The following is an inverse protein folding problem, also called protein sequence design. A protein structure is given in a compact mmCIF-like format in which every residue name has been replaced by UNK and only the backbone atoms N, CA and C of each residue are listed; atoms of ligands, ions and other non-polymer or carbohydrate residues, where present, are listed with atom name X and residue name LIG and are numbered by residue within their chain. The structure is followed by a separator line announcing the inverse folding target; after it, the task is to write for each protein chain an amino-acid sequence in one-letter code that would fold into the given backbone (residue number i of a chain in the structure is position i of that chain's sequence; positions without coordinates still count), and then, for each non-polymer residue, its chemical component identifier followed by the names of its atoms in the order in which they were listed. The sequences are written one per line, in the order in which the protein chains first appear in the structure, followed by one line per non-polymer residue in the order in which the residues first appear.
data_IF_977462197081
#
_entry.id   IF_977462197081
#
_cell.length_a   1.000
_cell.length_b   1.000
_cell.length_c   1.000
_cell.angle_alpha   90.00
_cell.angle_beta   90.00
_cell.angle_gamma   90.00
#
_symmetry.space_group_name_H-M   'P 1'
#
loop_
_entity.id
_entity.type
_entity.pdbx_description
1 polymer ?
#
# COMPACT_ATOMS: atom_id res chain seq x y z
N UNK A 1 6.93 -34.60 -14.06
CA UNK A 1 6.26 -33.23 -14.16
C UNK A 1 6.01 -32.51 -15.27
N UNK A 2 4.84 -31.96 -15.44
CA UNK A 2 4.99 -31.10 -16.64
C UNK A 2 4.80 -29.52 -15.46
N UNK A 3 5.57 -28.25 -16.73
CA UNK A 3 6.08 -27.34 -16.36
C UNK A 3 4.29 -26.08 -17.00
N UNK A 4 4.59 -25.29 -16.81
CA UNK A 4 3.59 -24.34 -17.44
C UNK A 4 4.00 -22.92 -17.09
N UNK A 5 4.13 -22.11 -18.04
CA UNK A 5 4.48 -21.04 -18.42
C UNK A 5 3.36 -19.61 -19.17
N UNK A 6 3.22 -18.52 -18.47
CA UNK A 6 2.36 -17.80 -19.30
C UNK A 6 3.58 -16.12 -19.11
N UNK A 7 3.53 -16.14 -20.37
CA UNK A 7 4.51 -15.49 -20.47
C UNK A 7 6.08 -15.12 -20.30
N UNK A 8 6.29 -16.33 -20.43
CA UNK A 8 7.95 -16.57 -19.93
C UNK A 8 8.15 -17.04 -17.93
N UNK A 9 6.83 -16.35 -17.64
CA UNK A 9 6.98 -16.73 -16.28
C UNK A 9 5.90 -18.39 -15.44
N UNK A 10 7.47 -18.91 -15.14
CA UNK A 10 6.69 -20.26 -14.43
C UNK A 10 5.29 -19.90 -13.73
N UNK A 11 4.26 -20.79 -14.00
CA UNK A 11 3.14 -20.85 -12.82
C UNK A 11 3.34 -21.62 -11.89
N UNK A 12 3.16 -21.46 -10.30
CA UNK A 12 3.16 -22.27 -9.54
C UNK A 12 1.62 -21.93 -8.77
N UNK A 13 0.59 -21.69 -9.72
CA UNK A 13 -0.41 -21.97 -8.76
C UNK A 13 -1.72 -21.46 -9.82
N UNK A 14 -2.69 -21.97 -10.02
CA UNK A 14 -3.73 -22.01 -10.92
C UNK A 14 -4.35 -20.50 -10.45
N UNK A 15 -4.38 -20.21 -9.35
CA UNK A 15 -4.74 -18.17 -9.05
C UNK A 15 -4.11 -17.43 -10.15
N UNK A 16 -2.31 -17.89 -10.59
CA UNK A 16 -1.93 -16.98 -11.35
C UNK A 16 -2.29 -17.03 -12.85
N UNK A 17 -3.06 -17.81 -13.28
CA UNK A 17 -3.78 -17.61 -14.32
C UNK A 17 -4.78 -16.41 -14.46
N UNK A 18 -5.49 -16.08 -13.60
CA UNK A 18 -5.86 -14.79 -13.56
C UNK A 18 -5.52 -13.45 -13.47
N UNK A 19 -4.07 -12.87 -12.84
CA UNK A 19 -3.14 -11.78 -13.12
C UNK A 19 -2.97 -11.71 -11.83
N UNK A 20 -2.66 -10.31 -11.31
CA UNK A 20 -2.35 -9.69 -10.37
C UNK A 20 -3.07 -8.55 -10.03
N UNK A 21 -3.77 -8.22 -10.19
CA UNK A 21 -4.65 -6.75 -10.13
C UNK A 21 -5.45 -6.91 -9.40
N UNK A 22 -6.32 -6.23 -8.20
CA UNK A 22 -6.91 -6.00 -6.96
C UNK A 22 -7.84 -6.89 -7.58
N UNK A 23 -8.62 -6.49 -8.63
CA UNK A 23 -9.49 -7.46 -9.20
C UNK A 23 -9.45 -9.25 -9.00
N UNK A 24 -7.96 -9.13 -9.12
CA UNK A 24 -7.97 -11.24 -9.19
C UNK A 24 -7.45 -11.53 -8.45
N UNK A 25 -7.07 -10.79 -7.23
CA UNK A 25 -7.08 -11.10 -6.08
C UNK A 25 -7.83 -11.10 -5.20
N UNK A 26 -8.96 -10.37 -5.55
CA UNK A 26 -10.44 -10.81 -4.45
C UNK A 26 -11.46 -11.42 -5.04
N UNK A 27 -10.99 -11.66 -6.86
CA UNK A 27 -11.52 -12.76 -7.55
C UNK A 27 -11.22 -14.15 -6.14
N UNK A 28 -9.89 -14.63 -6.30
CA UNK A 28 -9.12 -15.61 -5.89
C UNK A 28 -9.80 -15.98 -4.67
N UNK A 29 -9.66 -15.04 -3.56
CA UNK A 29 -10.17 -15.10 -2.17
C UNK A 29 -11.41 -15.41 -2.51
N UNK A 30 -12.46 -14.77 -2.90
CA UNK A 30 -13.92 -15.03 -2.95
C UNK A 30 -14.19 -16.41 -3.45
N UNK A 31 -13.27 -16.83 -4.97
CA UNK A 31 -13.50 -18.18 -4.99
C UNK A 31 -13.30 -19.04 -3.69
N UNK A 32 -12.13 -18.66 -3.02
CA UNK A 32 -11.43 -19.96 -2.56
C UNK A 32 -12.80 -19.74 -0.68
N UNK A 33 -13.42 -18.66 -0.63
CA UNK A 33 -14.38 -18.27 0.53
C UNK A 33 -15.56 -19.22 0.03
N UNK A 34 -16.47 -19.19 -1.49
CA UNK A 34 -17.17 -20.10 -1.60
C UNK A 34 -16.88 -21.44 -1.59
N UNK A 35 -15.79 -21.98 -1.98
CA UNK A 35 -15.05 -23.57 -2.22
C UNK A 35 -14.43 -24.02 -1.21
N UNK A 36 -14.74 -23.47 -0.12
CA UNK A 36 -13.87 -23.57 1.17
C UNK A 36 -14.49 -23.15 2.82
N UNK A 37 -16.21 -24.21 2.89
CA UNK A 37 -16.53 -23.68 4.50
C UNK A 37 -15.43 -23.80 5.05
N UNK A 38 -14.16 -24.37 5.58
CA UNK A 38 -13.24 -24.39 6.92
C UNK A 38 -12.30 -22.84 6.90
N UNK A 39 -12.34 -22.73 5.81
CA UNK A 39 -11.42 -21.04 5.47
C UNK A 39 -12.34 -19.85 5.74
N UNK A 40 -13.66 -19.68 5.41
CA UNK A 40 -14.84 -19.25 5.34
C UNK A 40 -15.00 -18.97 7.06
N UNK A 41 -15.63 -19.77 7.58
CA UNK A 41 -15.86 -19.97 8.73
C UNK A 41 -14.31 -19.65 9.95
N UNK A 42 -13.02 -19.74 9.64
CA UNK A 42 -12.30 -19.61 10.21
C UNK A 42 -12.21 -17.76 9.80
N UNK A 43 -12.11 -17.15 8.81
CA UNK A 43 -12.10 -15.67 8.36
C UNK A 43 -13.46 -14.67 9.08
N UNK A 44 -14.56 -15.32 8.97
CA UNK A 44 -15.94 -14.72 9.99
C UNK A 44 -15.50 -14.97 11.35
N UNK A 45 -14.59 -15.71 11.80
CA UNK A 45 -14.60 -16.04 13.25
C UNK A 45 -13.33 -14.93 13.99
N UNK A 46 -12.35 -15.03 12.66
CA UNK A 46 -11.59 -13.62 12.79
C UNK A 46 -11.95 -12.27 12.58
N UNK A 47 -13.15 -12.10 11.93
CA UNK A 47 -13.97 -10.97 11.45
C UNK A 47 -14.80 -10.55 13.15
N UNK A 48 -15.81 -11.58 13.21
CA UNK A 48 -16.46 -11.01 14.30
C UNK A 48 -16.47 -11.77 15.84
N UNK A 49 -15.91 -12.55 16.06
CA UNK A 49 -15.38 -13.02 16.90
C UNK A 49 -16.13 -14.30 17.43
N UNK A 50 -16.43 -15.06 16.68
CA UNK A 50 -18.24 -15.73 16.41
C UNK A 50 -17.95 -16.94 15.63
N UNK A 51 -18.39 -17.68 16.17
CA UNK A 51 -18.80 -18.99 14.53
C UNK A 51 -20.37 -18.84 14.41
N UNK A 52 -20.57 -19.09 13.13
CA UNK A 52 -22.24 -19.39 12.61
C UNK A 52 -22.05 -20.21 12.04
N UNK A 53 -23.32 -21.06 12.18
CA UNK A 53 -23.68 -22.36 11.28
C UNK A 53 -24.34 -22.12 10.63
N UNK A 54 -24.30 -20.93 9.31
CA UNK A 54 -25.33 -20.97 7.99
C UNK A 54 -24.61 -20.75 6.95
N UNK A 55 -25.33 -21.49 6.29
CA UNK A 55 -25.13 -21.05 4.66
C UNK A 55 -25.31 -19.85 3.89
N UNK A 56 -24.16 -20.03 3.42
CA UNK A 56 -23.47 -18.61 3.29
C UNK A 56 -23.23 -17.60 1.52
N UNK A 57 -23.96 -17.03 1.38
CA UNK A 57 -23.86 -16.98 -0.65
C UNK A 57 -22.45 -15.80 -0.71
N UNK A 58 -21.51 -16.05 -1.22
CA UNK A 58 -20.16 -15.57 -1.41
C UNK A 58 -20.56 -14.76 -2.80
N UNK A 59 -20.57 -13.38 -2.92
CA UNK A 59 -21.05 -12.26 -4.19
C UNK A 59 -19.32 -11.99 -4.69
N UNK A 60 -18.99 -11.71 -5.86
CA UNK A 60 -18.14 -10.68 -5.80
C UNK A 60 -18.42 -9.76 -7.55
N UNK A 61 -17.91 -8.37 -7.32
CA UNK A 61 -18.53 -7.08 -7.91
C UNK A 61 -19.86 -6.69 -8.01
N UNK A 62 -20.42 -7.23 -6.50
CA UNK A 62 -22.27 -6.63 -6.39
C UNK A 62 -22.18 -5.28 -6.85
N UNK A 63 -23.24 -5.01 -7.67
CA UNK A 63 -23.22 -3.26 -8.00
C UNK A 63 -25.14 -3.04 -7.46
N UNK A 64 -24.73 -2.34 -6.34
CA UNK A 64 -26.23 -2.02 -6.23
C UNK A 64 -26.06 -0.50 -6.38
N UNK A 65 -27.44 -0.09 -7.11
CA UNK A 65 -27.92 1.49 -7.76
C UNK A 65 -27.77 2.66 -6.16
N UNK A 66 -26.51 3.30 -6.60
CA UNK A 66 -26.77 4.39 -4.96
C UNK A 66 -25.49 3.89 -4.27
N UNK A 67 -24.80 2.93 -4.21
CA UNK A 67 -24.06 2.24 -3.22
C UNK A 67 -22.97 1.80 -3.00
N UNK A 68 -22.03 1.92 -4.75
CA UNK A 68 -21.09 1.59 -5.45
C UNK A 68 -21.17 -0.12 -5.62
N UNK A 69 -20.24 -0.32 -6.20
CA UNK A 69 -19.33 -1.75 -6.45
C UNK A 69 -18.90 -2.64 -5.12
N UNK A 70 -19.09 -3.33 -4.68
CA UNK A 70 -18.38 -4.13 -3.45
C UNK A 70 -17.34 -5.69 -4.24
N UNK A 71 -15.89 -5.22 -3.61
CA UNK A 71 -15.27 -6.11 -4.04
C UNK A 71 -15.77 -8.10 -3.62
N UNK A 72 -16.46 -8.07 -2.47
CA UNK A 72 -16.51 -9.47 -1.93
C UNK A 72 -17.49 -8.83 -1.27
N UNK A 73 -19.00 -9.81 -1.34
CA UNK A 73 -19.64 -9.72 -0.53
C UNK A 73 -20.42 -10.93 0.14
N UNK A 74 -20.41 -11.24 1.85
CA UNK A 74 -20.82 -12.40 1.94
C UNK A 74 -22.28 -11.97 2.83
N UNK A 75 -23.12 -12.83 2.57
CA UNK A 75 -24.68 -12.82 3.36
C UNK A 75 -24.62 -14.54 3.95
N UNK A 76 -25.80 -14.47 4.96
CA UNK A 76 -26.26 -15.38 5.53
C UNK A 76 -27.30 -14.74 5.99
N UNK A 77 -28.12 -15.63 6.91
CA UNK A 77 -29.13 -15.42 7.68
C UNK A 77 -28.92 -14.56 8.98
N UNK A 78 -27.62 -14.90 9.38
CA UNK A 78 -27.26 -14.17 10.85
C UNK A 78 -26.26 -13.20 10.55
N UNK A 79 -25.74 -12.86 9.32
CA UNK A 79 -24.62 -12.19 9.05
C UNK A 79 -24.62 -11.34 7.54
N UNK A 80 -24.01 -10.02 7.87
CA UNK A 80 -24.02 -9.88 6.48
C UNK A 80 -22.44 -9.12 6.17
N UNK A 81 -21.71 -9.30 5.63
CA UNK A 81 -19.93 -8.72 5.72
C UNK A 81 -19.88 -8.00 4.22
N UNK A 82 -19.65 -6.73 4.08
CA UNK A 82 -18.56 -6.04 3.06
C UNK A 82 -17.36 -6.30 2.97
N UNK A 83 -16.51 -6.52 2.46
CA UNK A 83 -14.95 -6.80 2.05
C UNK A 83 -15.12 -5.66 1.10
N UNK A 84 -14.29 -4.58 1.33
CA UNK A 84 -13.30 -3.61 0.13
C UNK A 84 -11.88 -4.05 0.41
N UNK A 85 -11.06 -4.12 -0.69
CA UNK A 85 -10.09 -4.28 -0.82
C UNK A 85 -9.24 -3.24 -1.29
N UNK A 86 -7.99 -2.98 -1.32
CA UNK A 86 -7.15 -2.29 -2.28
C UNK A 86 -5.72 -2.81 -2.20
N UNK A 87 -4.94 -2.77 -3.79
CA UNK A 87 -3.75 -3.77 -3.99
C UNK A 87 -2.31 -3.45 -3.25
N UNK A 88 -2.76 -2.25 -2.99
CA UNK A 88 -1.20 -1.66 -2.27
C UNK A 88 -1.43 -1.34 -1.00
N UNK A 89 -0.38 -0.17 -0.25
CA UNK A 89 -0.32 0.20 1.20
C UNK A 89 -1.44 1.03 1.64
N UNK A 90 -2.54 1.66 0.60
CA UNK A 90 -3.78 2.48 1.15
C UNK A 90 -4.91 1.62 1.54
N UNK A 91 -5.43 2.49 2.54
CA UNK A 91 -6.93 1.91 2.63
C UNK A 91 -8.08 2.74 1.96
N UNK A 92 -9.36 2.09 2.20
CA UNK A 92 -10.04 2.35 1.12
C UNK A 92 -10.56 3.89 1.93
N UNK A 93 -10.85 4.35 1.16
CA UNK A 93 -12.08 6.49 1.36
C UNK A 93 -12.84 5.75 2.41
N UNK A 94 -13.47 6.74 3.37
CA UNK A 94 -14.25 6.88 3.94
C UNK A 94 -15.59 6.85 3.50
N UNK A 95 -15.74 7.69 2.27
CA UNK A 95 -16.58 8.55 1.72
C UNK A 95 -17.35 6.56 1.20
N UNK A 96 -16.77 5.53 0.33
CA UNK A 96 -17.45 4.48 0.38
C UNK A 96 -18.02 3.72 1.27
N UNK A 97 -17.05 3.62 2.75
CA UNK A 97 -17.37 2.68 3.57
C UNK A 97 -19.27 3.38 4.17
N UNK A 98 -19.11 4.35 4.01
CA UNK A 98 -20.57 4.95 4.64
C UNK A 98 -21.18 4.75 3.38
N UNK A 99 -21.11 4.82 2.43
CA UNK A 99 -22.29 4.08 1.30
C UNK A 99 -22.70 2.28 1.78
N UNK A 100 -21.38 1.86 2.21
CA UNK A 100 -21.73 0.11 2.60
C UNK A 100 -22.20 -0.12 3.64
N UNK A 101 -22.00 1.07 4.61
CA UNK A 101 -22.80 0.76 5.92
C UNK A 101 -24.09 1.64 5.59
N UNK A 102 -24.61 1.91 4.78
CA UNK A 102 -26.23 2.55 4.29
C UNK A 102 -26.85 1.31 3.86
N UNK A 103 -26.07 0.73 3.20
CA UNK A 103 -26.34 -0.53 2.29
C UNK A 103 -26.76 -1.83 3.54
N UNK A 104 -25.62 -2.31 4.59
CA UNK A 104 -25.93 -3.40 5.76
C UNK A 104 -27.37 -2.97 6.35
N UNK A 105 -27.44 -1.61 6.79
CA UNK A 105 -28.31 -0.90 7.48
C UNK A 105 -29.73 -1.69 7.45
N UNK A 106 -29.86 -1.20 5.90
CA UNK A 106 -31.10 -1.43 4.85
C UNK A 106 -31.69 -2.91 4.93
N UNK A 107 -30.89 -4.15 5.05
CA UNK A 107 -30.81 -5.48 5.33
C UNK A 107 -31.21 -5.97 6.56
N UNK A 108 -30.94 -5.48 7.35
CA UNK A 108 -31.58 -5.23 9.25
C UNK A 108 -30.78 -7.08 9.98
N UNK A 109 -29.85 -7.02 9.04
CA UNK A 109 -29.13 -8.40 9.61
C UNK A 109 -28.78 -8.35 11.23
N UNK A 110 -28.52 -9.41 12.16
CA UNK A 110 -27.99 -9.25 13.54
C UNK A 110 -26.66 -8.78 13.53
N UNK A 111 -26.17 -9.28 12.42
CA UNK A 111 -24.44 -8.80 12.80
C UNK A 111 -23.85 -8.65 11.36
N UNK A 112 -23.38 -7.01 10.86
CA UNK A 112 -23.11 -6.24 9.76
C UNK A 112 -21.30 -6.09 10.21
N UNK A 113 -20.84 -6.37 9.56
CA UNK A 113 -19.68 -5.65 9.09
C UNK A 113 -18.99 -5.18 8.16
N UNK A 114 -18.03 -4.49 8.26
CA UNK A 114 -17.06 -3.81 6.83
C UNK A 114 -15.83 -4.87 7.45
N UNK A 115 -15.34 -5.08 6.25
CA UNK A 115 -13.91 -5.37 6.31
C UNK A 115 -13.43 -4.46 5.01
N UNK A 116 -11.97 -4.49 5.42
CA UNK A 116 -11.29 -3.78 4.17
C UNK A 116 -9.84 -4.80 4.16
N UNK A 117 -9.04 -5.09 2.97
CA UNK A 117 -8.29 -5.54 2.99
C UNK A 117 -7.21 -5.12 1.92
N UNK A 118 -6.10 -5.11 2.69
CA UNK A 118 -5.01 -4.33 1.51
C UNK A 118 -3.47 -5.10 1.64
N UNK A 119 -2.67 -4.38 1.34
CA UNK A 119 -1.30 -4.68 1.79
C UNK A 119 -0.72 -3.77 2.74
N UNK A 120 -0.87 -2.99 3.56
CA UNK A 120 -0.74 -2.64 4.98
C UNK A 120 -0.98 -3.15 5.98
N UNK A 121 -0.29 -3.07 7.32
CA UNK A 121 -0.71 -3.83 8.34
C UNK A 121 -1.98 -3.29 9.37
N UNK A 122 -2.59 -4.32 10.30
CA UNK A 122 -3.31 -4.22 10.85
C UNK A 122 -3.03 -2.44 11.86
N UNK A 123 -2.10 -2.62 12.23
CA UNK A 123 -2.02 -1.41 13.46
C UNK A 123 -1.85 0.06 12.41
N UNK A 124 -1.54 -0.07 11.24
CA UNK A 124 -1.05 1.50 10.31
C UNK A 124 -2.79 1.60 10.61
N UNK A 125 -3.44 0.57 9.61
CA UNK A 125 -4.74 0.32 9.31
C UNK A 125 -5.53 0.72 10.24
N UNK A 126 -5.09 0.67 11.63
CA UNK A 126 -5.86 1.10 12.56
C UNK A 126 -5.90 2.52 13.44
N UNK A 127 -4.59 2.95 12.82
CA UNK A 127 -4.78 4.60 12.83
C UNK A 127 -5.07 5.31 11.62
N UNK A 128 -5.49 4.97 10.41
CA UNK A 128 -6.66 5.60 9.51
C UNK A 128 -8.15 5.18 9.25
N UNK A 129 -8.08 3.90 9.65
CA UNK A 129 -9.59 4.04 9.50
C UNK A 129 -10.68 4.05 11.25
N UNK A 130 -11.68 4.30 10.78
CA UNK A 130 -12.41 4.34 11.89
C UNK A 130 -12.69 2.78 12.07
N UNK A 131 -12.63 2.59 13.57
CA UNK A 131 -13.62 1.35 14.22
C UNK A 131 -14.63 1.16 13.77
N UNK A 132 -15.82 2.05 13.96
CA UNK A 132 -16.57 1.92 13.27
C UNK A 132 -17.36 2.95 12.60
N UNK A 133 -18.15 2.74 11.50
CA UNK A 133 -19.09 3.84 10.33
C UNK A 133 -20.79 3.10 10.86
N UNK A 134 -21.54 4.62 10.99
CA UNK A 134 -22.74 4.26 11.86
C UNK A 134 -22.81 2.83 11.98
N UNK A 135 -21.90 2.93 13.79
CA UNK A 135 -22.15 1.71 14.47
C UNK A 135 -21.89 -0.03 13.98
N UNK A 136 -21.65 0.23 12.62
CA UNK A 136 -21.31 -1.51 11.93
C UNK A 136 -19.75 -1.19 12.37
N UNK A 137 -19.09 -2.53 13.02
CA UNK A 137 -17.85 -2.45 12.92
C UNK A 137 -17.01 -2.67 11.79
N UNK A 138 -15.75 -2.05 11.60
CA UNK A 138 -14.62 -2.00 10.69
C UNK A 138 -13.56 -2.95 10.85
N UNK A 139 -13.25 -3.70 10.05
CA UNK A 139 -11.86 -4.72 10.74
C UNK A 139 -10.92 -4.40 9.57
N UNK A 140 -9.71 -4.75 9.89
CA UNK A 140 -9.01 -4.47 8.69
C UNK A 140 -8.09 -6.23 8.41
N UNK A 141 -7.51 -6.53 7.45
CA UNK A 141 -6.55 -7.83 7.26
C UNK A 141 -5.51 -7.43 6.33
N UNK A 142 -4.53 -7.66 6.12
CA UNK A 142 -3.22 -7.39 5.65
C UNK A 142 -3.27 -8.95 4.38
N UNK A 143 -3.49 -9.22 3.16
CA UNK A 143 -2.89 -10.05 2.32
C UNK A 143 -2.19 -10.66 2.55
N UNK A 144 -1.26 -10.49 3.92
CA UNK A 144 -0.03 -11.71 4.59
C UNK A 144 -0.91 -11.96 5.61
N UNK A 145 -2.34 -11.44 6.52
CA UNK A 145 -2.90 -12.09 7.39
C UNK A 145 -4.04 -13.17 6.68
N UNK A 146 -4.57 -13.08 5.21
CA UNK A 146 -5.03 -13.75 5.19
C UNK A 146 -4.21 -14.98 4.55
N UNK A 147 -3.22 -14.75 3.63
CA UNK A 147 -2.27 -15.74 3.29
C UNK A 147 -1.68 -16.79 4.51
N UNK A 148 -1.54 -16.12 5.61
CA UNK A 148 -2.02 -17.04 7.06
C UNK A 148 -3.12 -17.50 7.15
N UNK A 149 -3.52 -17.22 7.26
CA UNK A 149 -5.04 -18.09 7.65
C UNK A 149 -5.08 -19.17 7.07
N UNK A 150 -4.98 -18.99 5.55
CA UNK A 150 -5.16 -20.55 4.44
C UNK A 150 -4.42 -21.90 5.28
N UNK A 151 -3.28 -21.05 6.14
CA UNK A 151 -2.29 -21.75 6.69
C UNK A 151 -2.64 -22.96 8.00
N UNK A 152 -3.75 -22.01 8.89
CA UNK A 152 -4.04 -21.92 10.22
C UNK A 152 -5.46 -23.02 9.82
N UNK A 153 -6.13 -23.56 9.17
CA UNK A 153 -7.44 -24.16 8.98
C UNK A 153 -7.23 -25.33 8.78
N UNK A 154 -7.36 -26.14 10.36
CA UNK A 154 -6.77 -27.48 10.95
C UNK A 154 -7.83 -28.28 10.16
N UNK A 155 -9.21 -28.12 9.86
CA UNK A 155 -10.40 -28.91 9.69
C UNK A 155 -10.55 -29.12 8.41
N UNK A 156 -10.06 -28.69 7.80
CA UNK A 156 -10.36 -28.61 6.36
C UNK A 156 -9.98 -30.26 5.33
N UNK A 157 -11.09 -30.52 4.80
CA UNK A 157 -11.08 -31.39 3.92
C UNK A 157 -9.96 -31.56 2.51
N UNK A 158 -9.57 -32.29 1.84
CA UNK A 158 -8.41 -32.82 1.24
C UNK A 158 -8.30 -31.73 0.30
N UNK A 159 -9.81 -31.46 -0.62
CA UNK A 159 -9.46 -30.64 -1.57
C UNK A 159 -9.44 -29.12 -1.20
N UNK A 160 -10.34 -29.11 0.23
CA UNK A 160 -9.64 -27.63 0.54
C UNK A 160 -8.34 -27.25 1.06
N UNK A 161 -8.17 -28.21 1.29
CA UNK A 161 -6.35 -28.17 1.94
C UNK A 161 -5.43 -27.91 0.85
N UNK A 162 -5.84 -28.83 -0.94
CA UNK A 162 -5.41 -28.32 -2.01
C UNK A 162 -5.32 -27.15 -2.64
N UNK A 163 -7.02 -26.62 -2.28
CA UNK A 163 -7.00 -25.21 -2.67
C UNK A 163 -6.63 -23.89 -1.76
N UNK A 164 -6.30 -24.60 -0.65
CA UNK A 164 -6.02 -23.15 0.32
C UNK A 164 -4.50 -23.54 0.13
N UNK A 165 -3.60 -24.28 -0.55
CA UNK A 165 -2.46 -24.69 -0.62
C UNK A 165 -2.03 -23.94 -1.75
N UNK A 166 -2.51 -23.74 -3.22
CA UNK A 166 -3.19 -22.96 -4.39
C UNK A 166 -3.40 -21.15 -3.84
N UNK A 167 -3.84 -21.00 -2.91
CA UNK A 167 -4.17 -20.05 -2.77
C UNK A 167 -2.94 -19.20 -1.78
N UNK A 168 -2.67 -19.88 -1.34
CA UNK A 168 -1.44 -19.27 -0.27
C UNK A 168 -0.32 -19.18 -1.30
N UNK A 169 -0.01 -20.11 -2.08
CA UNK A 169 1.07 -20.07 -3.22
C UNK A 169 1.03 -18.26 -3.67
N UNK A 170 -0.29 -18.59 -4.40
CA UNK A 170 -0.66 -16.92 -5.01
C UNK A 170 -0.54 -15.96 -4.33
N UNK A 171 -1.17 -15.44 -2.79
CA UNK A 171 -0.72 -14.76 -1.99
C UNK A 171 0.58 -14.57 -1.92
N UNK A 172 1.07 -15.40 -1.92
CA UNK A 172 2.61 -15.42 -1.06
C UNK A 172 3.55 -14.69 -2.18
N UNK A 173 3.33 -14.91 -3.54
CA UNK A 173 3.37 -14.10 -4.26
C UNK A 173 3.36 -12.72 -4.66
N UNK A 174 2.22 -12.64 -4.46
CA UNK A 174 1.40 -10.79 -4.20
C UNK A 174 1.74 -10.01 -3.07
N UNK A 175 2.27 -10.68 -1.73
CA UNK A 175 2.78 -10.61 -0.58
C UNK A 175 4.62 -9.70 -0.87
N UNK A 176 4.96 -11.38 -1.76
CA UNK A 176 6.67 -10.86 -1.85
C UNK A 176 6.86 -10.66 -3.42
N UNK A 177 6.05 -10.27 -3.66
CA UNK A 177 5.94 -9.25 -4.73
C UNK A 177 6.17 -7.57 -4.09
N UNK A 178 7.48 -7.72 -3.33
CA UNK A 178 8.11 -6.25 -3.12
C UNK A 178 7.68 -5.48 -4.23
N UNK A 179 7.17 -4.49 -4.20
CA UNK A 179 7.11 -3.19 -5.33
C UNK A 179 8.20 -2.94 -5.99
N UNK A 180 8.42 -3.07 -6.95
CA UNK A 180 9.42 -3.38 -7.60
C UNK A 180 10.47 -2.21 -7.29
N UNK A 181 9.49 -1.14 -7.38
CA UNK A 181 9.70 0.29 -6.46
C UNK A 181 9.32 0.23 -5.11
N UNK A 182 9.84 -0.22 -4.46
CA UNK A 182 10.06 -0.21 -3.44
C UNK A 182 11.26 0.38 -2.32
N UNK A 183 12.37 -0.17 -3.35
CA UNK A 183 13.79 0.44 -3.75
C UNK A 183 14.00 1.43 -4.38
N UNK A 184 13.42 2.19 -5.09
CA UNK A 184 12.93 3.11 -5.89
C UNK A 184 13.83 4.69 -4.98
N UNK A 185 14.20 5.36 -5.78
CA UNK A 185 15.13 6.41 -4.47
C UNK A 185 14.38 7.83 -4.97
N UNK A 186 13.76 8.61 -4.58
CA UNK A 186 12.74 9.89 -5.39
C UNK A 186 14.30 10.68 -5.04
N UNK A 187 15.15 11.59 -6.01
CA UNK A 187 16.03 12.45 -5.30
C UNK A 187 16.05 13.60 -6.17
N UNK A 188 16.09 14.61 -4.82
CA UNK A 188 15.56 15.76 -5.05
C UNK A 188 16.97 16.80 -4.68
N UNK A 189 17.17 17.72 -4.92
CA UNK A 189 18.03 18.82 -4.58
C UNK A 189 17.79 20.08 -3.93
N UNK A 190 18.48 19.82 -2.49
CA UNK A 190 18.56 20.58 -1.40
C UNK A 190 19.28 21.76 -1.25
N UNK A 191 18.44 23.53 -1.65
CA UNK A 191 19.38 24.82 -1.96
C UNK A 191 20.75 24.78 -0.08
N UNK A 192 21.46 25.47 -0.20
CA UNK A 192 22.18 25.47 0.99
C UNK A 192 21.29 26.63 1.91
N UNK A 193 21.05 27.47 1.38
CA UNK A 193 20.11 28.52 1.67
C UNK A 193 18.69 28.64 2.79
N UNK A 194 18.10 29.36 3.51
CA UNK A 194 16.86 29.29 4.24
C UNK A 194 16.22 30.59 3.30
N UNK A 195 15.01 30.22 3.05
CA UNK A 195 14.20 30.77 1.85
C UNK A 195 13.74 31.30 2.83
N UNK A 196 12.92 32.28 2.01
CA UNK A 196 12.28 33.47 2.79
C UNK A 196 11.03 33.10 3.28
N UNK A 197 10.68 33.68 4.76
CA UNK A 197 9.10 33.38 5.82
C UNK A 197 10.06 31.98 6.21
N UNK A 198 11.38 31.88 6.59
CA UNK A 198 11.33 30.40 7.01
C UNK A 198 13.12 30.80 8.01
N UNK A 199 12.85 30.42 9.37
CA UNK A 199 14.07 30.43 10.26
C UNK A 199 14.88 29.01 10.07
N UNK A 200 14.88 28.15 9.34
CA UNK A 200 15.22 27.37 9.20
C UNK A 200 15.52 26.52 7.90
N UNK A 201 16.76 26.47 7.56
CA UNK A 201 17.22 26.02 6.29
C UNK A 201 16.63 24.78 5.23
N UNK A 202 16.80 24.60 4.26
CA UNK A 202 16.15 23.24 3.22
C UNK A 202 16.75 22.33 4.21
N UNK A 203 18.51 22.19 4.19
CA UNK A 203 19.30 21.08 4.98
C UNK A 203 18.63 20.71 6.18
N UNK A 204 18.74 21.90 7.29
CA UNK A 204 18.29 21.56 8.60
C UNK A 204 16.81 21.02 8.67
N UNK A 205 15.70 21.20 8.11
CA UNK A 205 14.41 20.75 7.85
C UNK A 205 14.75 19.26 7.61
N UNK A 206 15.47 18.94 7.12
CA UNK A 206 15.62 17.21 6.90
C UNK A 206 16.70 16.68 7.54
N UNK A 207 17.44 17.39 8.02
CA UNK A 207 18.81 17.03 8.97
C UNK A 207 18.16 16.99 10.79
N UNK A 208 17.85 17.91 11.17
CA UNK A 208 17.14 18.16 12.14
C UNK A 208 15.98 17.64 12.69
N UNK A 209 14.88 18.33 11.40
CA UNK A 209 13.75 18.14 11.71
C UNK A 209 13.60 16.26 11.17
N UNK A 210 14.11 15.77 10.20
CA UNK A 210 13.73 14.30 9.99
C UNK A 210 12.56 14.51 9.09
N UNK A 211 11.93 16.07 8.32
CA UNK A 211 10.72 16.41 7.63
C UNK A 211 11.20 16.55 6.20
N UNK A 212 10.78 16.26 4.84
CA UNK A 212 10.86 17.25 3.83
C UNK A 212 9.43 17.50 3.09
N UNK A 213 9.06 18.27 2.37
CA UNK A 213 7.56 18.52 2.21
C UNK A 213 7.58 18.73 0.56
N UNK A 214 6.90 18.80 -0.35
CA UNK A 214 6.64 19.52 -1.78
C UNK A 214 5.20 19.77 -2.09
N UNK A 215 4.38 20.82 -2.70
CA UNK A 215 3.38 20.84 -3.57
C UNK A 215 2.87 19.74 -4.04
N UNK A 216 1.57 19.67 -4.06
CA UNK A 216 0.74 18.39 -5.12
C UNK A 216 1.05 18.97 -6.69
N UNK A 217 1.10 18.00 -7.34
CA UNK A 217 1.33 18.61 -8.91
C UNK A 217 2.33 18.72 -9.36
N UNK A 218 2.29 20.11 -10.38
CA UNK A 218 3.40 20.62 -11.17
C UNK A 218 4.70 19.47 -10.78
N UNK A 219 4.55 18.53 -11.43
CA UNK A 219 5.82 17.17 -11.48
C UNK A 219 6.23 16.56 -10.78
N UNK A 220 6.01 16.67 -9.31
CA UNK A 220 5.85 16.10 -8.13
C UNK A 220 5.54 14.85 -8.36
N UNK A 221 5.80 13.62 -7.73
CA UNK A 221 5.19 12.21 -8.02
C UNK A 221 3.84 12.48 -7.01
N UNK A 222 2.74 11.86 -7.76
CA UNK A 222 1.42 11.83 -7.34
C UNK A 222 1.35 11.17 -6.34
N UNK A 223 2.08 9.81 -6.15
CA UNK A 223 2.10 8.97 -4.82
C UNK A 223 3.24 9.78 -4.11
N UNK A 224 3.64 9.60 -2.62
CA UNK A 224 4.62 9.36 -1.70
C UNK A 224 5.74 8.03 -2.58
N UNK A 225 6.79 8.43 -2.43
CA UNK A 225 7.96 7.73 -2.59
C UNK A 225 7.87 6.65 -1.47
N UNK A 226 8.64 5.57 -1.75
CA UNK A 226 8.99 4.78 -0.50
C UNK A 226 10.48 5.36 0.02
N UNK A 227 11.04 5.49 -0.72
CA UNK A 227 12.68 6.08 -0.43
C UNK A 227 12.74 7.68 -1.09
N UNK A 228 13.46 8.63 -0.22
CA UNK A 228 13.37 10.10 -0.94
C UNK A 228 15.55 10.02 -0.41
N UNK A 229 16.05 10.31 -1.92
CA UNK A 229 17.20 11.22 -1.70
C UNK A 229 17.59 11.97 -2.01
N UNK A 230 18.54 13.12 -0.60
CA UNK A 230 18.54 14.20 -0.92
C UNK A 230 20.53 14.48 -1.67
N UNK A 231 20.36 15.52 -2.45
CA UNK A 231 21.86 16.10 -2.89
C UNK A 231 21.76 17.14 -2.36
N UNK A 232 23.18 17.31 -2.26
CA UNK A 232 23.70 18.83 -2.02
C UNK A 232 25.16 19.19 -2.02
N UNK A 233 25.76 20.33 -2.56
CA UNK A 233 26.99 20.32 -2.32
C UNK A 233 27.31 19.76 -3.32
N UNK A 234 26.59 18.99 -4.99
CA UNK A 234 27.39 18.54 -5.93
C UNK A 234 27.39 16.90 -5.95
N UNK A 235 26.97 16.62 -4.75
CA UNK A 235 26.89 15.30 -4.56
C UNK A 235 25.76 14.56 -3.52
N UNK A 236 25.63 13.26 -3.46
CA UNK A 236 23.93 12.33 -2.79
C UNK A 236 24.67 12.44 -1.39
N UNK A 237 23.67 12.86 -0.13
CA UNK A 237 24.34 13.33 0.69
C UNK A 237 23.61 12.30 2.06
N UNK A 238 22.20 11.88 1.48
CA UNK A 238 21.61 11.13 2.71
C UNK A 238 20.31 10.38 1.69
N UNK A 239 19.72 9.43 2.34
CA UNK A 239 18.34 8.30 1.85
C UNK A 239 17.64 8.72 3.15
N UNK A 240 16.42 8.34 2.60
CA UNK A 240 15.63 8.48 3.77
C UNK A 240 14.41 7.41 3.28
N UNK A 241 13.91 6.13 4.14
CA UNK A 241 12.74 5.92 3.82
C UNK A 241 11.57 6.79 4.44
N UNK A 242 10.42 6.96 3.65
CA UNK A 242 9.36 7.53 4.21
C UNK A 242 8.65 7.03 4.93
N UNK A 243 8.54 7.01 6.24
CA UNK A 243 7.41 6.63 7.36
C UNK A 243 6.13 6.91 7.94
N UNK A 244 5.71 7.92 6.92
CA UNK A 244 4.79 8.59 6.89
C UNK A 244 4.43 9.69 6.50
N UNK A 245 3.37 9.85 5.57
CA UNK A 245 2.98 11.21 4.84
C UNK A 245 1.54 12.28 5.43
N UNK A 246 1.57 13.17 5.22
CA UNK A 246 -0.16 13.63 4.81
C UNK A 246 0.16 14.66 4.05
N UNK A 247 -0.92 15.11 3.64
CA UNK A 247 -1.51 16.50 2.77
C UNK A 247 -1.81 17.68 3.69
N UNK A 248 -1.25 18.63 4.01
CA UNK A 248 -1.25 19.73 4.62
C UNK A 248 -1.39 21.43 3.61
N UNK A 249 -2.35 21.99 4.11
CA UNK A 249 -2.50 23.44 3.58
C UNK A 249 -1.48 24.43 4.28
N UNK A 250 -1.22 24.40 5.73
CA UNK A 250 -0.20 25.25 6.11
C UNK A 250 0.58 24.49 6.50
N UNK A 251 2.09 24.44 5.92
CA UNK A 251 3.58 23.74 6.43
C UNK A 251 3.85 24.37 8.21
N UNK A 252 3.51 25.59 9.02
CA UNK A 252 3.17 25.37 10.17
C UNK A 252 2.79 25.07 11.07
N UNK A 253 1.49 24.20 10.32
CA UNK A 253 0.99 23.15 11.27
C UNK A 253 2.06 22.14 12.22
N UNK A 254 3.28 21.73 10.95
CA UNK A 254 4.27 20.57 11.23
C UNK A 254 5.73 21.39 11.62
N UNK A 255 6.17 22.30 10.97
CA UNK A 255 7.51 22.65 11.01
C UNK A 255 6.91 24.06 11.91
N UNK A 256 7.49 24.39 12.77
CA UNK A 256 7.43 26.05 13.40
C UNK A 256 8.08 27.07 12.97
N UNK A 257 9.06 26.71 12.34
CA UNK A 257 9.80 27.53 11.79
C UNK A 257 10.09 28.07 10.46
N UNK A 258 8.86 27.10 10.02
CA UNK A 258 8.04 28.21 8.75
C UNK A 258 7.13 29.53 8.96
N UNK A 259 6.99 30.23 8.61
CA UNK A 259 5.83 31.06 8.76
C UNK A 259 4.23 31.07 8.19
N UNK A 260 3.40 31.47 9.09
CA UNK A 260 2.04 30.82 8.91
C UNK A 260 1.73 30.99 7.48
N UNK A 261 0.84 30.68 6.44
CA UNK A 261 0.22 30.73 5.51
C UNK A 261 1.57 31.37 4.67
N UNK A 262 2.46 31.11 4.32
CA UNK A 262 3.40 30.81 3.00
C UNK A 262 2.81 29.63 2.44
N UNK A 263 2.27 28.84 2.42
CA UNK A 263 1.51 27.63 1.40
C UNK A 263 0.76 28.43 0.65
N UNK A 264 0.83 28.39 -0.67
CA UNK A 264 -0.84 28.75 -1.74
C UNK A 264 -1.25 27.62 -2.19
N UNK A 265 -0.50 26.40 -2.22
CA UNK A 265 -1.03 25.35 -2.51
C UNK A 265 -0.58 23.94 -1.25
N UNK A 266 -1.81 23.39 -1.47
CA UNK A 266 -1.52 21.87 -0.76
C UNK A 266 -0.27 21.38 -0.98
N UNK A 267 0.36 20.90 0.22
CA UNK A 267 2.00 20.61 0.29
C UNK A 267 1.52 19.06 0.92
N UNK A 268 2.46 17.92 0.16
CA UNK A 268 2.91 16.24 0.84
C UNK A 268 3.54 16.88 1.81
N UNK A 269 3.95 16.58 3.08
CA UNK A 269 4.86 16.81 4.33
C UNK A 269 5.48 15.22 4.60
N UNK A 270 6.28 14.66 4.55
CA UNK A 270 7.04 13.48 5.32
C UNK A 270 7.92 13.41 6.05
N UNK A 271 7.57 12.46 7.10
CA UNK A 271 8.30 12.02 8.41
C UNK A 271 9.29 10.77 7.79
N UNK A 272 10.38 11.22 8.26
CA UNK A 272 11.60 10.77 7.29
C UNK A 272 12.17 9.48 8.80
N UNK A 273 12.75 8.28 8.30
CA UNK A 273 13.44 7.75 8.96
C UNK A 273 14.90 7.82 8.92
N UNK A 274 15.68 7.06 9.78
CA UNK A 274 16.50 6.85 10.50
C UNK A 274 17.61 7.16 8.69
N UNK A 275 18.47 8.17 8.72
CA UNK A 275 19.47 8.40 7.74
C UNK A 275 20.26 6.78 7.50
N UNK A 276 20.09 6.37 5.83
CA UNK A 276 21.32 5.69 5.28
C UNK A 276 21.91 7.06 4.50
N UNK A 277 23.58 6.83 5.19
CA UNK A 277 24.75 7.50 4.17
C UNK A 277 25.69 7.01 3.44
N UNK A 278 25.94 7.26 2.40
CA UNK A 278 26.82 6.95 1.40
C UNK A 278 27.93 6.71 2.21
N UNK A 279 28.75 5.58 1.67
CA UNK A 279 29.96 5.22 2.73
C UNK A 279 30.90 6.15 1.63
N UNK A 280 30.57 5.96 0.35
CA UNK A 280 31.67 6.87 -0.41
C UNK A 280 30.87 8.02 -1.28
N UNK A 281 31.61 8.86 -1.94
CA UNK A 281 31.28 9.87 -2.33
C UNK A 281 30.43 9.63 -3.76
N UNK A 282 29.26 10.04 -4.57
CA UNK A 282 28.89 9.85 -5.00
C UNK A 282 28.45 11.36 -5.99
N UNK A 283 29.04 11.83 -6.82
CA UNK A 283 28.91 12.97 -7.18
C UNK A 283 27.21 12.95 -8.35
N UNK A 284 26.82 13.92 -8.32
CA UNK A 284 25.60 14.60 -8.97
C UNK A 284 25.72 13.65 -10.45
N UNK A 285 26.62 14.28 -11.55
CA UNK A 285 26.88 13.90 -12.60
C UNK A 285 26.13 14.67 -13.55
N UNK A 286 25.52 13.89 -14.61
CA UNK A 286 24.50 14.72 -15.80
C UNK A 286 23.63 14.85 -15.78
N UNK A 287 22.95 15.94 -14.14
CA UNK A 287 21.71 15.89 -13.71
C UNK A 287 21.72 17.77 -13.66
N UNK A 288 20.57 18.42 -14.34
CA UNK A 288 20.25 19.94 -14.16
C UNK A 288 20.50 20.08 -13.14
N UNK A 289 20.76 21.52 -12.37
CA UNK A 289 21.15 21.73 -10.94
C UNK A 289 19.66 21.60 -10.22
N UNK A 290 18.20 21.91 -10.54
CA UNK A 290 17.00 21.34 -9.44
C UNK A 290 16.73 20.53 -10.23
N UNK A 291 17.13 19.46 -11.31
CA UNK A 291 16.50 18.28 -11.51
C UNK A 291 16.17 16.97 -10.76
N UNK A 292 15.40 16.67 -10.70
CA UNK A 292 14.54 15.37 -10.03
C UNK A 292 15.10 14.44 -10.74
N UNK A 293 15.14 13.01 -10.10
CA UNK A 293 15.38 12.00 -10.74
C UNK A 293 14.95 10.64 -9.81
N UNK A 294 14.49 9.63 -10.49
CA UNK A 294 14.37 8.24 -10.25
C UNK A 294 15.46 7.41 -9.92
N UNK A 295 16.20 6.85 -8.77
CA UNK A 295 17.03 5.39 -9.42
C UNK A 295 16.97 4.80 -8.47
N UNK A 296 17.07 3.58 -8.37
CA UNK A 296 17.06 2.25 -7.17
C UNK A 296 18.32 2.55 -6.50
N UNK A 297 17.67 1.92 -4.95
CA UNK A 297 18.72 2.23 -4.17
C UNK A 297 19.99 1.45 -4.46
N UNK A 298 20.16 0.03 -4.82
CA UNK A 298 21.16 -0.63 -4.81
C UNK A 298 22.35 0.27 -6.10
N UNK A 299 21.62 0.62 -7.00
CA UNK A 299 22.24 1.95 -8.05
C UNK A 299 23.01 2.88 -7.58
N UNK A 300 22.43 3.40 -6.75
CA UNK A 300 22.82 4.61 -5.85
C UNK A 300 23.95 4.92 -5.20
N UNK A 301 24.24 3.08 -4.38
CA UNK A 301 24.89 3.29 -3.16
C UNK A 301 26.38 2.59 -3.96
N UNK A 302 25.65 1.83 -5.00
CA UNK A 302 27.03 0.99 -5.99
C UNK A 302 27.75 1.85 -6.58
N UNK A 303 27.22 3.16 -7.96
CA UNK A 303 27.50 3.92 -9.19
C UNK A 303 28.42 4.83 -8.39
N UNK A 304 29.18 5.72 -9.39
CA UNK A 304 29.72 6.73 -8.88
C UNK A 304 29.33 8.08 -8.88
N UNK A 305 28.10 8.13 -9.96
CA UNK A 305 26.98 9.31 -9.51
C UNK A 305 25.68 9.07 -10.07
N UNK A 306 25.06 9.75 -9.82
CA UNK A 306 23.49 9.81 -9.17
C UNK A 306 22.99 9.57 -10.73
N UNK A 307 23.70 10.17 -11.82
CA UNK A 307 23.36 10.14 -13.16
C UNK A 307 23.39 8.94 -13.52
N UNK A 308 24.23 8.36 -13.56
CA UNK A 308 25.04 6.63 -13.71
C UNK A 308 23.99 5.54 -13.48
N UNK A 309 23.62 6.20 -12.37
CA UNK A 309 22.35 4.95 -11.39
C UNK A 309 21.30 4.93 -11.96
N UNK A 310 20.87 6.14 -12.47
CA UNK A 310 19.43 7.05 -13.18
C UNK A 310 19.82 6.04 -14.37
N UNK A 311 20.06 5.90 -15.62
CA UNK A 311 20.41 5.61 -16.71
C UNK A 311 20.73 3.97 -16.39
N UNK A 312 21.25 3.33 -15.32
CA UNK A 312 21.28 1.69 -14.95
C UNK A 312 19.88 1.48 -14.76
N UNK A 313 18.75 2.22 -13.96
CA UNK A 313 17.94 2.42 -13.48
C UNK A 313 16.79 1.93 -14.51
N UNK A 314 16.79 2.60 -15.73
CA UNK A 314 16.12 2.62 -16.52
C UNK A 314 16.34 1.70 -17.87
N UNK A 315 17.38 1.29 -18.14
CA UNK A 315 17.81 0.08 -18.64
C UNK A 315 17.29 -1.21 -17.89
N UNK A 316 17.50 -1.26 -16.35
CA UNK A 316 16.81 -2.65 -15.70
C UNK A 316 14.86 -2.55 -15.95
N UNK A 317 14.65 -1.48 -15.79
CA UNK A 317 13.21 -1.60 -16.06
C UNK A 317 12.89 -1.71 -17.79
N UNK A 318 13.96 -1.37 -18.54
CA UNK A 318 13.51 -1.34 -20.06
C UNK A 318 13.77 -3.19 -20.34
N UNK A 319 14.55 -3.78 -19.65
CA UNK A 319 14.84 -5.47 -19.37
C UNK A 319 13.70 -6.54 -18.66
N UNK A 320 12.94 -6.19 -17.89
CA UNK A 320 11.55 -6.38 -17.40
C UNK A 320 10.45 -6.39 -18.18
N UNK A 321 10.42 -5.38 -19.20
CA UNK A 321 9.58 -5.15 -19.76
C UNK A 321 9.34 -6.21 -21.25
#
# INVERSE_FOLDING_TARGET
MSEIYLHGNQIESVFELLGDKENDITYSIGWAFANSPSFLNAFIKNVSGKIFNDESVVSLQEFKHGSGITDIEIRSNNYHIIIEAKRGWLTPGIGQLNQYAKRLKAVGDQHNFIVTMSACSRDYASLHLPAYIHNIPVRHFSWKDISRLTGNVLNASHAEKKLLAELRTYLRRIVNMQDQESNMVYVVSLASGTPEGYSISWIDIVEKKKRYFHPVGSGWPSNPPNYIGFRYYGMLQRIHHVESWKIVDDLHSEIKEIKKGMTGDPHYIYKLGPPIIPEKEIKTGNIFRNGRVKAMLDLLLTCNTISEARDKTQIRQNRDM
#
